data_IF_794806207966
#
_entry.id   IF_794806207966
#
_cell.length_a   1.000
_cell.length_b   1.000
_cell.length_c   1.000
_cell.angle_alpha   90.00
_cell.angle_beta   90.00
_cell.angle_gamma   90.00
#
_symmetry.space_group_name_H-M   'P 1'
#
loop_
_entity.id
_entity.type
_entity.pdbx_description
1 polymer ?
#
# COMPACT_ATOMS: atom_id res chain seq x y z
N UNK A 1 -10.66 18.08 -0.68
CA UNK A 1 -11.72 17.15 -0.42
C UNK A 1 -11.28 15.85 -0.06
N UNK A 2 -9.80 15.80 0.61
CA UNK A 2 -9.28 14.77 0.74
C UNK A 2 -9.64 14.20 2.24
N UNK A 3 -9.35 15.41 2.81
CA UNK A 3 -9.50 15.89 4.61
C UNK A 3 -11.33 15.12 5.20
N UNK A 4 -11.74 16.24 4.82
CA UNK A 4 -13.19 16.05 5.34
C UNK A 4 -13.49 14.31 5.03
N UNK A 5 -13.51 13.81 3.89
CA UNK A 5 -13.98 12.54 3.52
C UNK A 5 -13.47 11.75 4.43
N UNK A 6 -12.02 11.74 5.31
CA UNK A 6 -11.07 11.21 6.17
C UNK A 6 -11.91 11.06 7.46
N UNK A 7 -12.14 12.30 7.67
CA UNK A 7 -12.48 12.83 9.54
C UNK A 7 -13.57 12.30 9.16
N UNK A 8 -14.55 12.15 8.43
CA UNK A 8 -16.30 11.77 8.43
C UNK A 8 -16.20 10.34 8.30
N UNK A 9 -15.37 9.58 7.47
CA UNK A 9 -15.19 8.29 7.08
C UNK A 9 -14.12 7.67 8.90
N UNK A 10 -13.34 8.44 9.74
CA UNK A 10 -12.73 8.36 10.89
C UNK A 10 -14.05 8.01 12.06
N UNK A 11 -14.86 9.48 11.72
CA UNK A 11 -16.28 9.23 12.45
C UNK A 11 -16.93 8.30 12.75
N UNK A 12 -17.31 8.04 11.65
CA UNK A 12 -18.53 6.88 11.25
C UNK A 12 -17.88 5.43 11.54
N UNK A 13 -16.70 5.12 11.27
CA UNK A 13 -16.05 3.93 11.78
C UNK A 13 -15.81 3.49 13.55
N UNK A 14 -15.63 5.15 13.91
CA UNK A 14 -15.78 5.16 15.42
C UNK A 14 -17.32 5.01 16.43
N UNK A 15 -17.99 5.55 15.40
CA UNK A 15 -19.42 5.14 15.87
C UNK A 15 -19.97 4.36 15.69
N UNK A 16 -19.52 3.29 14.84
CA UNK A 16 -19.83 1.99 14.64
C UNK A 16 -19.14 0.64 15.75
N UNK A 17 -17.88 0.79 16.22
CA UNK A 17 -16.98 0.46 17.43
C UNK A 17 -17.65 1.30 18.46
N UNK A 18 -17.66 2.30 18.78
CA UNK A 18 -18.80 2.61 19.90
C UNK A 18 -20.46 1.67 20.46
N UNK A 19 -21.14 1.88 19.34
CA UNK A 19 -22.26 1.29 19.32
C UNK A 19 -22.30 -0.29 19.52
N UNK A 20 -21.25 -0.97 18.74
CA UNK A 20 -21.72 -2.51 19.40
C UNK A 20 -20.60 -2.66 20.89
N UNK A 21 -20.18 -1.81 21.42
CA UNK A 21 -19.43 -1.61 22.92
C UNK A 21 -20.77 -1.61 23.81
N UNK A 22 -21.61 0.05 23.75
CA UNK A 22 -22.30 0.34 24.28
C UNK A 22 -23.86 -0.85 24.24
N UNK A 23 -24.26 -1.31 23.13
CA UNK A 23 -25.15 -2.23 23.13
C UNK A 23 -24.54 -3.65 23.74
N UNK A 24 -23.36 -4.25 23.29
CA UNK A 24 -23.49 -5.50 23.74
C UNK A 24 -22.67 -5.67 25.26
N UNK A 25 -21.72 -4.78 25.83
CA UNK A 25 -21.24 -4.29 26.80
C UNK A 25 -22.21 -4.05 28.13
N UNK A 26 -23.07 -2.92 27.86
CA UNK A 26 -23.84 -2.00 28.33
C UNK A 26 -25.25 -2.61 28.19
N UNK A 27 -25.57 -3.55 27.58
CA UNK A 27 -27.33 -3.31 27.25
C UNK A 27 -27.90 -2.09 26.85
N UNK A 28 -27.16 -0.21 26.83
CA UNK A 28 -27.70 0.73 27.29
C UNK A 28 -28.98 1.37 25.60
N UNK A 29 -28.60 0.76 24.53
CA UNK A 29 -29.35 0.64 23.68
C UNK A 29 -30.54 0.37 23.63
N UNK A 30 -31.28 -0.94 23.88
CA UNK A 30 -32.37 -1.42 24.26
C UNK A 30 -33.67 -0.16 24.64
N UNK A 31 -33.46 -0.33 25.77
CA UNK A 31 -34.13 0.90 26.56
C UNK A 31 -34.20 2.31 25.99
N UNK A 32 -33.22 2.60 25.40
CA UNK A 32 -33.69 4.22 24.60
C UNK A 32 -34.73 3.82 23.64
N UNK A 33 -34.98 2.68 22.73
CA UNK A 33 -34.88 2.90 21.56
C UNK A 33 -36.79 1.99 21.88
N UNK A 34 -36.72 1.43 22.40
CA UNK A 34 -38.13 0.20 22.68
C UNK A 34 -38.29 0.76 24.13
N UNK A 35 -39.25 1.29 23.80
CA UNK A 35 -40.14 1.62 25.23
C UNK A 35 -40.59 0.04 26.57
N UNK A 36 -40.10 0.35 28.00
CA UNK A 36 -40.33 -0.95 28.57
C UNK A 36 -39.33 -2.29 28.68
N UNK A 37 -37.91 -1.65 27.34
CA UNK A 37 -36.97 -2.93 27.20
C UNK A 37 -36.10 -2.77 28.87
N UNK A 38 -36.30 -3.85 29.74
CA UNK A 38 -34.77 -4.10 30.19
C UNK A 38 -33.78 -3.72 29.83
N UNK A 39 -32.13 -3.25 30.30
CA UNK A 39 -31.10 -3.17 29.77
C UNK A 39 -30.59 -4.99 28.91
N UNK A 40 -30.40 -4.70 27.57
CA UNK A 40 -30.46 -5.58 27.14
C UNK A 40 -29.59 -5.65 25.51
N UNK A 41 -29.31 -6.71 25.25
CA UNK A 41 -28.28 -6.58 23.77
C UNK A 41 -29.29 -6.22 22.93
N UNK A 42 -29.21 -5.14 22.01
CA UNK A 42 -29.85 -5.92 20.72
C UNK A 42 -29.40 -6.61 19.28
N UNK A 43 -29.90 -7.31 19.09
CA UNK A 43 -29.68 -8.20 18.20
C UNK A 43 -29.87 -7.61 16.85
N UNK A 44 -28.63 -6.87 15.98
CA UNK A 44 -28.77 -5.95 15.21
C UNK A 44 -29.15 -6.91 13.48
N UNK A 45 -28.72 -8.35 13.78
CA UNK A 45 -28.99 -8.99 12.55
C UNK A 45 -30.34 -9.26 12.50
N UNK A 46 -31.09 -9.39 13.74
CA UNK A 46 -32.55 -10.16 14.08
C UNK A 46 -33.26 -9.22 13.79
N UNK A 47 -32.83 -7.97 13.88
CA UNK A 47 -33.75 -6.48 13.51
C UNK A 47 -34.00 -6.30 12.54
N UNK A 48 -33.39 -6.74 11.08
CA UNK A 48 -34.01 -7.16 9.87
C UNK A 48 -34.78 -8.11 9.63
N UNK A 49 -35.23 -9.19 10.67
CA UNK A 49 -36.72 -10.28 10.44
C UNK A 49 -37.38 -8.95 10.73
N UNK A 50 -38.97 -8.85 10.01
CA UNK A 50 -40.11 -8.43 10.10
C UNK A 50 -40.81 -8.65 11.25
N UNK A 51 -40.53 -9.84 12.39
CA UNK A 51 -40.78 -10.03 13.52
C UNK A 51 -40.32 -9.36 14.46
N UNK A 52 -39.06 -9.02 13.93
CA UNK A 52 -38.16 -8.21 15.13
C UNK A 52 -38.72 -6.36 15.02
N UNK A 53 -39.52 -5.67 14.41
CA UNK A 53 -39.95 -4.58 14.28
C UNK A 53 -40.27 -4.20 16.07
N UNK A 54 -40.05 -3.26 16.19
CA UNK A 54 -39.66 -1.89 17.45
C UNK A 54 -40.82 -2.12 18.06
N UNK A 55 -42.20 -1.89 16.78
CA UNK A 55 -43.66 -2.16 17.17
C UNK A 55 -44.15 -3.53 17.85
N UNK A 56 -43.75 -4.66 17.61
CA UNK A 56 -44.12 -5.96 17.59
C UNK A 56 -43.41 -6.16 19.15
N UNK A 57 -41.89 -6.01 19.16
CA UNK A 57 -41.28 -5.80 20.49
C UNK A 57 -41.75 -5.17 21.76
N UNK A 58 -41.99 -3.98 21.74
CA UNK A 58 -42.89 -3.29 22.49
C UNK A 58 -43.83 -4.26 22.84
N UNK A 59 -45.06 -4.92 22.25
CA UNK A 59 -45.91 -5.42 22.43
C UNK A 59 -45.65 -6.66 23.01
N UNK A 60 -44.68 -7.28 22.84
CA UNK A 60 -44.17 -8.83 23.45
C UNK A 60 -43.91 -8.01 24.51
N UNK A 61 -42.96 -7.24 24.97
CA UNK A 61 -42.86 -7.23 26.07
C UNK A 61 -44.02 -6.54 27.19
N UNK A 62 -45.31 -5.61 26.71
CA UNK A 62 -46.32 -5.22 27.41
C UNK A 62 -46.87 -6.42 27.82
N UNK A 63 -46.61 -7.50 26.94
CA UNK A 63 -47.92 -8.40 27.02
C UNK A 63 -47.35 -9.65 28.33
N UNK A 64 -45.73 -8.93 28.70
CA UNK A 64 -44.71 -9.99 29.65
C UNK A 64 -44.05 -10.92 28.97
N UNK A 65 -44.02 -11.23 27.80
CA UNK A 65 -43.09 -12.36 27.24
C UNK A 65 -41.56 -11.67 27.00
N UNK A 66 -40.63 -12.71 27.01
CA UNK A 66 -39.32 -12.26 26.42
C UNK A 66 -39.32 -12.25 24.88
N UNK A 67 -38.60 -11.48 24.26
CA UNK A 67 -38.49 -10.97 23.05
C UNK A 67 -37.27 -11.84 22.82
N UNK A 68 -37.54 -12.63 21.82
CA UNK A 68 -36.45 -13.03 21.05
C UNK A 68 -35.29 -12.33 20.15
N UNK A 69 -35.34 -11.06 20.39
CA UNK A 69 -34.90 -10.21 19.47
C UNK A 69 -33.76 -9.41 20.30
N UNK A 70 -34.14 -9.12 21.94
CA UNK A 70 -33.31 -9.16 22.57
C UNK A 70 -32.12 -9.97 22.88
N UNK A 71 -30.68 -10.12 23.61
CA UNK A 71 -30.12 -11.20 23.70
C UNK A 71 -29.62 -10.28 25.13
N UNK A 72 -28.69 -11.51 26.01
CA UNK A 72 -28.34 -11.02 27.19
C UNK A 72 -27.59 -10.25 26.79
N UNK A 73 -26.84 -9.12 28.27
CA UNK A 73 -25.50 -8.37 27.91
C UNK A 73 -24.36 -9.21 28.02
N UNK A 74 -23.22 -8.90 27.70
CA UNK A 74 -22.14 -9.33 27.79
C UNK A 74 -21.81 -10.51 26.77
N UNK A 75 -22.96 -11.18 26.38
CA UNK A 75 -23.11 -11.97 24.90
C UNK A 75 -22.46 -11.50 23.90
N UNK A 76 -20.98 -12.15 23.06
CA UNK A 76 -20.99 -11.42 21.80
C UNK A 76 -20.81 -12.41 20.71
N UNK A 77 -21.61 -11.91 20.16
CA UNK A 77 -22.69 -12.70 18.57
C UNK A 77 -21.47 -12.77 17.40
N UNK A 78 -21.43 -13.43 16.16
CA UNK A 78 -20.60 -13.06 15.25
C UNK A 78 -20.81 -11.84 14.50
N UNK A 79 -22.51 -11.27 14.44
CA UNK A 79 -22.46 -9.98 13.69
C UNK A 79 -22.31 -8.94 14.46
N UNK A 80 -21.58 -8.88 15.92
CA UNK A 80 -21.21 -7.93 16.43
C UNK A 80 -19.96 -7.76 16.29
N UNK A 81 -19.25 -8.91 16.36
CA UNK A 81 -18.02 -8.62 15.92
C UNK A 81 -17.52 -8.52 14.14
N UNK A 82 -18.04 -8.72 13.15
CA UNK A 82 -18.42 -8.37 11.96
C UNK A 82 -18.43 -6.68 11.86
N UNK A 83 -19.20 -6.08 12.58
CA UNK A 83 -19.68 -4.35 12.87
C UNK A 83 -18.71 -3.71 13.72
N UNK A 84 -17.97 -4.10 14.42
CA UNK A 84 -16.89 -3.87 14.97
C UNK A 84 -15.61 -4.23 13.97
N UNK A 85 -15.54 -5.05 13.57
CA UNK A 85 -14.27 -5.04 12.66
C UNK A 85 -14.80 -4.49 10.92
N UNK A 86 -15.91 -4.52 10.64
CA UNK A 86 -16.06 -3.26 9.43
C UNK A 86 -15.40 -1.55 10.07
N UNK A 87 -16.08 -1.31 11.13
CA UNK A 87 -15.78 -0.18 11.82
C UNK A 87 -14.08 -0.21 12.21
N UNK A 88 -13.36 -0.86 12.65
CA UNK A 88 -12.01 -0.79 12.53
C UNK A 88 -11.64 -1.03 11.49
N UNK A 89 -11.98 -1.61 10.20
CA UNK A 89 -11.45 -1.84 8.63
C UNK A 89 -11.27 -0.23 8.07
N UNK A 90 -12.68 0.42 8.49
CA UNK A 90 -12.70 2.01 7.99
C UNK A 90 -11.70 2.58 8.54
N UNK A 91 -11.39 2.48 10.28
CA UNK A 91 -10.93 3.16 11.08
C UNK A 91 -9.26 3.19 10.03
N UNK A 92 -8.67 2.12 10.47
CA UNK A 92 -7.48 1.56 9.69
C UNK A 92 -7.33 2.10 8.48
N UNK A 93 -7.73 1.59 7.16
CA UNK A 93 -7.94 2.11 5.81
C UNK A 93 -7.58 3.73 5.51
N UNK A 94 -8.07 4.64 7.06
CA UNK A 94 -8.41 6.43 6.38
C UNK A 94 -6.82 7.12 7.58
N UNK A 95 -6.59 6.18 8.25
CA UNK A 95 -5.61 6.35 9.38
C UNK A 95 -3.79 5.99 8.74
N UNK A 96 -4.31 4.56 8.81
CA UNK A 96 -2.73 3.74 8.59
C UNK A 96 -2.67 3.48 7.36
N UNK A 97 -1.35 4.86 6.78
CA UNK A 97 -0.57 4.91 5.86
C UNK A 97 0.79 4.35 6.11
N UNK A 98 0.56 3.35 5.26
CA UNK A 98 2.26 2.57 5.09
C UNK A 98 2.91 3.53 4.61
N UNK A 99 4.41 3.74 5.20
CA UNK A 99 5.15 4.41 4.53
C UNK A 99 5.38 4.32 2.77
N UNK A 100 5.48 4.88 2.15
CA UNK A 100 4.99 5.38 0.58
C UNK A 100 6.10 5.53 0.22
N UNK A 101 7.26 6.44 0.29
CA UNK A 101 8.55 5.99 -0.12
C UNK A 101 10.09 6.08 0.16
N UNK A 102 10.93 5.99 -0.60
CA UNK A 102 12.18 5.44 0.27
C UNK A 102 12.81 3.91 0.42
N UNK A 103 13.61 4.07 1.28
CA UNK A 103 14.63 2.46 1.87
C UNK A 103 13.90 1.69 2.37
N UNK A 104 13.46 2.34 3.29
CA UNK A 104 12.89 2.22 4.39
C UNK A 104 10.99 1.57 4.31
N UNK A 105 10.30 2.69 3.66
CA UNK A 105 9.15 2.00 3.08
C UNK A 105 9.39 0.42 2.52
N UNK A 106 10.47 0.47 1.12
CA UNK A 106 10.26 -1.07 1.09
C UNK A 106 11.14 -2.22 1.83
N UNK A 107 11.50 -1.98 2.87
CA UNK A 107 12.21 -2.75 3.90
C UNK A 107 10.64 -3.06 4.72
N UNK A 108 10.07 -2.05 5.24
CA UNK A 108 8.52 -2.16 6.21
C UNK A 108 7.97 -2.94 5.11
N UNK A 109 7.42 -3.17 4.36
CA UNK A 109 6.90 -3.53 3.63
C UNK A 109 7.09 -5.20 3.30
N UNK A 110 8.07 -5.56 3.22
CA UNK A 110 8.47 -6.98 2.98
C UNK A 110 8.57 -7.14 4.04
N UNK A 111 8.21 -6.80 5.32
CA UNK A 111 8.17 -7.24 6.56
C UNK A 111 6.96 -7.70 6.61
N UNK A 112 6.17 -6.64 6.80
CA UNK A 112 4.31 -6.80 6.81
C UNK A 112 4.14 -7.88 5.23
N UNK A 113 4.50 -7.55 4.66
CA UNK A 113 4.26 -9.25 3.71
C UNK A 113 4.30 -10.36 4.02
N UNK A 114 5.80 -10.65 5.20
CA UNK A 114 6.05 -11.98 5.52
C UNK A 114 5.42 -12.13 6.66
N UNK A 115 5.12 -11.57 7.55
CA UNK A 115 4.03 -11.46 8.67
C UNK A 115 3.08 -11.78 7.89
N UNK A 116 2.32 -11.05 6.86
CA UNK A 116 1.20 -11.83 6.75
C UNK A 116 0.90 -12.56 5.97
N UNK A 117 2.10 -12.97 5.41
CA UNK A 117 2.85 -14.35 5.42
C UNK A 117 2.06 -15.69 5.90
N UNK A 118 2.73 -15.43 7.52
CA UNK A 118 2.95 -16.18 8.47
C UNK A 118 1.67 -16.13 8.93
N UNK A 119 0.57 -14.92 9.15
CA UNK A 119 -0.38 -15.44 9.72
C UNK A 119 -1.60 -16.30 8.96
N UNK A 120 -1.61 -15.48 7.51
CA UNK A 120 -2.62 -16.00 6.72
C UNK A 120 -2.16 -17.82 6.67
N UNK A 121 -0.91 -18.09 6.68
CA UNK A 121 -0.60 -19.60 6.65
C UNK A 121 -0.81 -20.29 8.05
N UNK A 122 -0.46 -19.16 8.84
CA UNK A 122 -1.04 -20.38 10.37
C UNK A 122 -2.88 -20.47 10.44
N UNK A 123 -3.52 -19.68 9.98
CA UNK A 123 -4.78 -19.85 10.23
C UNK A 123 -5.48 -20.56 9.21
N UNK A 124 -4.65 -20.94 8.26
CA UNK A 124 -5.04 -22.07 7.01
C UNK A 124 -4.09 -23.69 7.95
N UNK A 125 -3.01 -23.83 8.55
CA UNK A 125 -2.88 -24.91 9.25
C UNK A 125 -3.28 -25.36 10.51
N UNK A 126 -4.02 -24.21 11.22
CA UNK A 126 -4.70 -24.31 11.56
C UNK A 126 -6.05 -24.97 11.69
N UNK A 127 -6.97 -24.65 10.47
CA UNK A 127 -8.08 -24.80 9.80
C UNK A 127 -7.42 -26.70 9.81
N UNK A 128 -6.86 -27.01 8.92
CA UNK A 128 -6.12 -28.43 8.85
C UNK A 128 -5.74 -29.48 10.05
N UNK A 129 -5.74 -28.80 11.14
CA UNK A 129 -5.53 -29.03 12.39
C UNK A 129 -3.86 -29.68 12.86
N UNK A 130 -2.91 -29.25 11.74
CA UNK A 130 -1.44 -29.18 11.85
C UNK A 130 -0.48 -28.25 12.66
N UNK A 131 -1.80 -27.71 13.46
CA UNK A 131 -1.23 -27.00 14.80
C UNK A 131 -1.08 -28.10 16.26
N UNK A 132 -0.09 -27.68 17.28
CA UNK A 132 -0.38 -27.82 18.04
C UNK A 132 -1.44 -27.10 18.84
N UNK A 133 -2.48 -27.62 19.84
CA UNK A 133 -3.15 -27.13 20.19
C UNK A 133 -2.88 -25.17 21.34
N UNK A 134 -1.99 -25.72 21.70
CA UNK A 134 -1.33 -24.32 22.34
C UNK A 134 -1.19 -23.36 21.21
N UNK A 135 -1.13 -23.58 19.93
CA UNK A 135 -0.86 -22.32 19.10
C UNK A 135 -1.77 -22.25 18.36
N UNK A 136 -2.60 -23.31 18.14
CA UNK A 136 -4.05 -23.13 17.61
C UNK A 136 -5.02 -22.15 17.98
N UNK A 137 -6.21 -21.76 17.35
CA UNK A 137 -7.09 -20.88 17.79
C UNK A 137 -8.23 -21.38 18.76
N UNK A 138 -7.91 -22.77 19.51
CA UNK A 138 -8.57 -23.39 20.85
C UNK A 138 -7.87 -22.19 21.74
N UNK A 139 -6.45 -22.97 21.78
CA UNK A 139 -5.19 -22.35 22.61
C UNK A 139 -5.42 -20.47 22.71
N UNK A 140 -5.66 -19.82 21.34
CA UNK A 140 -5.62 -18.40 21.96
C UNK A 140 -6.88 -17.83 22.42
N UNK A 141 -7.73 -18.56 21.61
CA UNK A 141 -9.15 -18.11 22.50
C UNK A 141 -8.98 -18.41 24.03
N UNK A 142 -8.65 -19.37 24.42
CA UNK A 142 -8.50 -19.35 25.84
C UNK A 142 -7.80 -18.28 26.84
N UNK A 143 -6.84 -17.62 25.97
CA UNK A 143 -6.03 -16.38 26.82
C UNK A 143 -7.07 -15.09 26.27
N UNK A 144 -7.75 -15.07 25.91
CA UNK A 144 -8.44 -14.17 26.13
C UNK A 144 -9.47 -13.69 26.95
N UNK A 145 -9.76 -12.70 27.50
CA UNK A 145 -10.33 -12.97 28.84
C UNK A 145 -11.95 -12.29 28.62
N UNK A 146 -12.37 -13.00 27.16
CA UNK A 146 -13.76 -12.98 26.80
C UNK A 146 -14.04 -13.98 26.11
N UNK A 147 -15.41 -14.44 26.20
CA UNK A 147 -15.49 -16.13 25.39
C UNK A 147 -15.70 -15.84 24.05
N UNK A 148 -14.54 -16.21 23.46
CA UNK A 148 -14.78 -15.93 21.75
C UNK A 148 -15.04 -16.91 21.11
N UNK A 149 -15.33 -17.70 20.16
CA UNK A 149 -14.99 -18.90 19.73
C UNK A 149 -13.98 -19.07 18.70
N UNK A 150 -13.44 -20.36 18.80
CA UNK A 150 -12.06 -20.23 18.10
C UNK A 150 -11.96 -19.80 16.21
N UNK A 151 -13.29 -20.49 15.95
CA UNK A 151 -13.21 -19.98 14.87
C UNK A 151 -13.41 -18.43 14.25
N UNK A 152 -13.37 -17.85 15.26
CA UNK A 152 -13.46 -16.36 14.80
C UNK A 152 -11.89 -15.92 15.10
N UNK A 153 -11.24 -16.32 15.81
CA UNK A 153 -9.57 -16.12 16.20
C UNK A 153 -8.89 -16.67 14.92
N UNK A 154 -9.51 -17.50 14.43
CA UNK A 154 -8.83 -18.09 12.81
C UNK A 154 -9.22 -17.00 11.86
N UNK A 155 -10.73 -16.55 11.46
CA UNK A 155 -11.08 -15.78 10.85
C UNK A 155 -10.15 -13.68 10.75
N UNK A 156 -10.04 -14.05 12.23
CA UNK A 156 -9.36 -12.42 12.50
C UNK A 156 -7.98 -12.41 12.00
N UNK A 157 -7.05 -13.65 12.50
CA UNK A 157 -6.10 -13.53 12.17
C UNK A 157 -5.82 -13.97 10.42
N UNK A 158 -6.47 -14.87 10.04
CA UNK A 158 -6.35 -14.57 8.22
C UNK A 158 -6.67 -13.46 7.41
N UNK A 159 -7.81 -12.91 8.15
CA UNK A 159 -8.18 -11.17 7.92
C UNK A 159 -7.04 -9.97 8.17
N UNK A 160 -6.41 -10.17 9.55
CA UNK A 160 -5.23 -9.62 9.76
C UNK A 160 -3.99 -9.88 8.55
N UNK A 161 -3.86 -11.40 8.33
CA UNK A 161 -2.70 -11.58 7.67
C UNK A 161 -2.89 -11.24 5.92
N UNK A 162 -3.95 -11.22 5.45
CA UNK A 162 -4.73 -10.96 4.03
C UNK A 162 -4.10 -9.28 3.98
N UNK A 163 -4.38 -8.75 5.53
CA UNK A 163 -4.33 -6.93 5.40
C UNK A 163 -3.12 -6.57 5.17
N UNK A 164 -2.46 -7.59 6.05
CA UNK A 164 -0.51 -7.22 6.08
C UNK A 164 -0.36 -7.53 4.53
N UNK A 165 -0.59 -8.36 3.47
CA UNK A 165 -0.76 -8.73 2.07
C UNK A 165 -0.80 -8.19 1.33
N UNK A 166 -1.49 -7.11 1.56
CA UNK A 166 -2.30 -5.95 0.27
C UNK A 166 -1.16 -4.99 0.19
N UNK A 167 -1.02 -4.89 -0.86
CA UNK A 167 0.81 -4.34 -1.60
C UNK A 167 -0.16 -2.44 -2.03
N UNK A 168 1.20 -2.04 -2.27
CA UNK A 168 0.78 -0.33 -2.27
C UNK A 168 -0.22 -0.50 -3.51
N UNK A 169 -1.86 0.51 -2.70
CA UNK A 169 -2.68 1.19 -3.48
C UNK A 169 -2.53 1.72 -4.63
N UNK A 170 -1.28 1.46 -5.32
CA UNK A 170 -1.06 2.60 -6.03
C UNK A 170 0.28 2.00 -7.09
N UNK A 171 -0.22 1.15 -7.46
CA UNK A 171 0.71 0.42 -8.79
C UNK A 171 1.12 1.29 -9.90
N UNK A 172 0.38 2.10 -10.10
CA UNK A 172 1.02 3.40 -11.12
C UNK A 172 1.85 4.01 -10.85
N UNK A 173 2.67 3.97 -9.42
CA UNK A 173 3.60 4.83 -8.89
C UNK A 173 4.43 4.40 -8.87
N UNK A 174 4.59 2.90 -8.92
CA UNK A 174 6.17 1.96 -9.05
C UNK A 174 6.01 2.30 -10.63
N UNK A 175 5.35 1.88 -11.62
CA UNK A 175 5.17 2.45 -12.61
C UNK A 175 5.45 3.10 -13.46
N UNK A 176 5.10 4.41 -12.72
CA UNK A 176 5.65 6.04 -13.21
C UNK A 176 6.75 6.11 -12.52
N UNK A 177 7.58 5.84 -11.38
CA UNK A 177 8.71 5.78 -11.04
C UNK A 177 9.56 4.96 -11.98
N UNK A 178 9.51 3.55 -12.39
CA UNK A 178 10.37 2.73 -13.14
C UNK A 178 10.54 3.36 -14.89
N UNK A 179 9.93 3.89 -14.75
CA UNK A 179 9.55 5.06 -16.49
C UNK A 179 10.10 6.29 -16.25
N UNK A 180 10.36 6.76 -15.09
CA UNK A 180 11.14 8.14 -14.65
C UNK A 180 12.46 7.81 -14.72
N UNK A 181 13.12 6.73 -13.78
CA UNK A 181 14.30 6.02 -13.62
C UNK A 181 14.70 6.04 -15.37
N UNK A 182 14.09 5.25 -15.71
CA UNK A 182 14.23 4.98 -17.43
C UNK A 182 14.96 6.25 -18.38
N UNK A 183 13.89 7.46 -17.77
CA UNK A 183 13.77 8.54 -18.70
C UNK A 183 15.44 9.18 -18.32
N UNK A 184 14.89 9.28 -17.02
CA UNK A 184 16.67 9.66 -16.37
C UNK A 184 17.88 9.41 -17.06
N UNK A 185 18.11 8.11 -16.57
CA UNK A 185 19.15 7.47 -17.41
C UNK A 185 19.47 7.53 -19.21
N UNK A 186 17.98 7.65 -19.58
CA UNK A 186 18.06 8.20 -21.07
C UNK A 186 18.74 9.58 -21.28
N UNK A 187 17.94 10.95 -20.75
CA UNK A 187 18.26 11.84 -20.52
C UNK A 187 20.19 12.17 -19.68
N UNK A 188 20.57 11.55 -19.06
CA UNK A 188 22.26 11.59 -18.78
C UNK A 188 22.82 11.59 -19.98
N UNK A 189 22.47 10.06 -20.70
CA UNK A 189 23.10 9.53 -21.77
C UNK A 189 23.41 10.72 -22.70
N UNK A 190 21.79 10.94 -23.03
CA UNK A 190 21.89 11.93 -23.90
C UNK A 190 22.70 13.67 -23.50
N UNK A 191 23.15 14.01 -22.65
CA UNK A 191 23.18 15.38 -21.82
C UNK A 191 25.13 14.87 -21.86
N UNK A 192 25.70 13.70 -21.69
CA UNK A 192 26.55 13.27 -22.37
C UNK A 192 27.08 13.75 -23.61
N UNK A 193 26.37 12.94 -24.56
CA UNK A 193 26.35 13.13 -25.75
C UNK A 193 25.79 14.34 -26.10
N UNK A 194 25.31 15.47 -25.57
CA UNK A 194 25.36 17.12 -25.89
C UNK A 194 26.42 17.76 -25.28
N UNK A 195 26.69 17.25 -24.16
CA UNK A 195 28.24 17.84 -23.45
C UNK A 195 29.29 17.64 -24.45
N UNK A 196 29.47 16.33 -25.12
CA UNK A 196 30.78 15.72 -25.99
C UNK A 196 30.67 16.30 -27.58
N UNK A 197 29.36 16.23 -28.11
CA UNK A 197 29.21 16.55 -29.58
C UNK A 197 28.50 17.99 -29.88
N UNK A 198 27.48 18.65 -29.13
CA UNK A 198 26.65 19.69 -29.12
C UNK A 198 27.89 20.53 -28.74
N UNK A 199 27.26 21.43 -29.48
CA UNK A 199 28.47 23.17 -29.45
C UNK A 199 27.75 23.26 -27.87
N UNK A 200 28.47 23.00 -26.90
CA UNK A 200 28.88 23.58 -25.51
C UNK A 200 29.27 25.37 -26.06
N UNK A 201 28.31 26.29 -26.15
CA UNK A 201 28.26 27.09 -26.48
C UNK A 201 29.06 28.28 -25.17
N UNK A 202 29.64 28.00 -25.42
CA UNK A 202 30.65 28.62 -24.39
C UNK A 202 31.02 30.36 -24.80
N UNK A 203 30.79 31.46 -24.40
CA UNK A 203 30.78 32.33 -24.82
C UNK A 203 31.73 32.69 -25.78
N UNK A 204 31.86 33.87 -27.00
CA UNK A 204 32.68 33.74 -27.78
C UNK A 204 34.08 34.72 -27.04
N UNK A 205 33.74 35.32 -25.65
CA UNK A 205 34.70 35.86 -25.19
C UNK A 205 35.90 35.40 -24.17
N UNK A 206 35.92 34.13 -24.17
CA UNK A 206 36.38 32.91 -23.42
C UNK A 206 37.56 32.22 -24.23
N UNK A 207 37.77 32.60 -25.56
CA UNK A 207 38.45 31.14 -26.25
C UNK A 207 39.79 32.81 -27.18
N UNK A 208 40.94 32.67 -27.05
CA UNK A 208 41.92 33.41 -27.05
C UNK A 208 42.83 32.54 -28.49
N UNK A 209 43.17 33.68 -29.73
CA UNK A 209 44.32 32.76 -30.91
C UNK A 209 43.06 32.05 -31.96
N UNK A 210 44.10 31.58 -32.35
CA UNK A 210 44.02 30.36 -33.45
C UNK A 210 42.54 29.51 -32.75
N UNK A 211 41.92 29.17 -31.89
CA UNK A 211 40.98 28.46 -31.56
C UNK A 211 39.69 29.18 -31.57
N UNK A 212 39.64 31.02 -31.80
CA UNK A 212 38.34 31.65 -32.41
C UNK A 212 38.47 31.29 -33.78
N UNK A 213 39.17 30.90 -34.40
CA UNK A 213 38.72 31.00 -35.70
C UNK A 213 38.40 29.43 -36.47
N UNK A 214 38.92 28.54 -35.81
CA UNK A 214 38.00 27.40 -35.65
C UNK A 214 36.66 26.73 -35.20
N UNK A 215 36.18 27.86 -34.17
CA UNK A 215 35.19 27.98 -33.63
C UNK A 215 33.72 28.94 -34.08
N UNK A 216 34.74 29.47 -35.13
CA UNK A 216 33.47 29.89 -36.42
C UNK A 216 32.97 29.63 -37.35
N UNK A 217 33.06 28.37 -37.52
CA UNK A 217 32.57 27.40 -38.80
C UNK A 217 32.05 26.18 -38.17
N UNK A 218 30.91 25.68 -38.04
CA UNK A 218 29.78 24.73 -37.37
C UNK A 218 30.77 23.20 -37.97
N UNK A 219 30.83 23.88 -39.47
CA UNK A 219 31.53 22.42 -40.17
C UNK A 219 33.09 22.13 -39.87
N UNK A 220 33.94 23.30 -39.53
CA UNK A 220 35.33 22.72 -39.20
C UNK A 220 35.45 22.36 -37.88
N UNK A 221 34.65 22.72 -37.09
CA UNK A 221 34.15 22.27 -35.15
C UNK A 221 33.77 20.89 -35.65
N UNK A 222 33.19 20.46 -36.22
CA UNK A 222 32.50 19.05 -36.64
C UNK A 222 33.45 18.39 -37.24
N UNK A 223 34.83 19.06 -38.00
CA UNK A 223 35.60 17.76 -38.85
C UNK A 223 36.83 17.69 -37.94
N UNK A 224 37.02 18.62 -36.55
CA UNK A 224 38.42 18.63 -36.05
C UNK A 224 38.15 17.90 -35.22
N UNK A 225 37.17 16.82 -35.10
CA UNK A 225 37.08 15.34 -33.94
C UNK A 225 36.94 14.47 -35.03
N UNK A 226 37.03 14.35 -36.33
CA UNK A 226 37.07 13.08 -37.05
C UNK A 226 37.78 12.66 -37.08
N UNK A 227 38.62 11.22 -36.38
CA UNK A 227 39.68 10.64 -36.57
C UNK A 227 40.07 9.93 -38.07
N UNK A 228 40.89 10.31 -38.86
CA UNK A 228 41.58 9.24 -39.64
C UNK A 228 42.16 8.31 -39.29
N UNK A 229 41.53 6.83 -39.77
CA UNK A 229 41.90 5.33 -39.31
C UNK A 229 42.41 4.98 -40.58
N UNK A 230 43.47 4.42 -40.89
CA UNK A 230 43.97 3.46 -41.83
C UNK A 230 44.01 1.95 -41.65
N UNK A 231 42.92 1.44 -42.29
CA UNK A 231 42.56 0.29 -42.44
C UNK A 231 43.27 -0.55 -43.89
N UNK A 232 42.90 -1.94 -43.65
CA UNK A 232 43.47 -2.45 -44.63
C UNK A 232 42.99 -2.44 -46.09
N UNK A 233 41.43 -1.73 -45.98
CA UNK A 233 40.86 -1.37 -47.10
C UNK A 233 40.70 0.16 -47.24
N UNK A 234 41.68 1.09 -46.98
CA UNK A 234 41.87 2.44 -47.34
C UNK A 234 41.53 3.51 -45.91
N UNK A 235 41.43 4.56 -46.00
CA UNK A 235 41.45 5.58 -45.30
C UNK A 235 39.48 5.97 -44.78
N UNK A 236 39.39 5.43 -43.56
CA UNK A 236 38.16 5.34 -42.67
C UNK A 236 38.23 6.84 -42.16
N UNK A 237 37.16 7.44 -42.20
CA UNK A 237 36.61 8.94 -41.10
C UNK A 237 35.51 8.09 -40.16
N UNK A 238 36.39 7.69 -38.94
CA UNK A 238 35.51 7.12 -37.73
C UNK A 238 35.69 8.39 -36.84
N UNK A 239 34.04 8.56 -35.84
CA UNK A 239 33.67 9.75 -35.30
C UNK A 239 34.81 9.13 -33.16
N UNK A 240 34.99 10.28 -32.78
CA UNK A 240 35.90 9.55 -31.61
C UNK A 240 34.62 9.03 -30.54
N UNK A 241 35.00 8.12 -29.85
CA UNK A 241 33.87 7.31 -28.94
C UNK A 241 33.33 9.02 -27.83
N UNK A 242 32.07 8.89 -27.65
CA UNK A 242 31.74 9.89 -26.85
C UNK A 242 32.09 9.57 -25.23
N UNK A 243 32.07 8.08 -24.91
CA UNK A 243 32.05 7.52 -23.68
C UNK A 243 33.75 7.63 -23.19
N UNK A 244 34.48 7.47 -24.07
CA UNK A 244 36.13 7.60 -23.87
C UNK A 244 36.89 8.81 -23.96
N UNK A 245 36.21 9.41 -24.73
CA UNK A 245 36.68 10.91 -25.66
C UNK A 245 38.20 10.66 -25.86
N UNK A 246 38.11 9.41 -27.09
CA UNK A 246 39.39 8.51 -27.85
C UNK A 246 40.45 8.18 -27.14
N UNK A 247 40.03 7.97 -25.88
CA UNK A 247 41.11 6.92 -24.87
C UNK A 247 40.91 5.27 -24.93
N UNK A 248 39.55 5.05 -25.39
CA UNK A 248 39.12 3.29 -25.46
C UNK A 248 38.48 3.26 -24.13
N UNK A 249 37.41 2.35 -24.53
CA UNK A 249 36.37 1.66 -24.06
C UNK A 249 35.83 0.46 -24.26
N UNK A 250 35.26 -0.30 -23.44
CA UNK A 250 34.40 -1.38 -23.68
C UNK A 250 33.55 -1.26 -24.80
N UNK A 251 32.73 0.25 -24.84
CA UNK A 251 31.69 0.39 -25.72
C UNK A 251 32.10 0.80 -27.35
N UNK A 252 33.33 0.91 -27.35
CA UNK A 252 33.84 1.01 -28.40
C UNK A 252 35.32 0.20 -28.46
N UNK A 253 35.21 -0.95 -28.40
CA UNK A 253 35.50 -2.00 -28.25
C UNK A 253 37.30 -2.00 -28.13
N UNK A 254 37.72 -0.59 -27.29
CA UNK A 254 38.77 -0.42 -26.80
C UNK A 254 39.74 0.59 -27.79
N UNK A 255 39.14 0.65 -28.95
CA UNK A 255 39.54 1.72 -30.23
C UNK A 255 39.38 2.94 -29.72
N UNK A 256 38.31 3.26 -29.20
CA UNK A 256 38.65 4.86 -28.51
C UNK A 256 37.58 5.62 -30.21
N UNK A 257 37.33 5.17 -30.79
CA UNK A 257 36.10 5.80 -32.13
C UNK A 257 35.09 4.78 -32.48
N UNK A 258 34.75 5.15 -32.80
CA UNK A 258 33.04 4.35 -33.19
C UNK A 258 32.47 5.36 -34.78
#
# INVERSE_FOLDING_TARGET
MGVIRRNLATLIGLSMAAFVVVNVQFGLIAPEIIDGAEPSKLDVMKMLEPHCAISEIEKEISEGNDSFCLGPVGEWNGADFLLIGEGLFILLVGKLRLPQKGRWAKRIRKVLFTTGCAFFGLAILDRLELLPTSVGSEGIATLIPIDMSPLFVQIGLAVIGAFLMRGPKYWEAEAIEQTNERLEDRREVANKFRSTFGTNARPLNELQGKQKRVARSPLMHRDSRLTMSRGSGGVKVQATCPYCKGGGCRKCNSTGTI
#
